data_IF_401980908288
#
_entry.id   IF_401980908288
#
_cell.length_a   1.000
_cell.length_b   1.000
_cell.length_c   1.000
_cell.angle_alpha   90.00
_cell.angle_beta   90.00
_cell.angle_gamma   90.00
#
_symmetry.space_group_name_H-M   'P 1'
#
loop_
_entity.id
_entity.type
_entity.pdbx_description
1 polymer ?
#
# COMPACT_ATOMS: atom_id res chain seq x y z
N UNK A 1 -28.71 28.93 38.35
CA UNK A 1 -27.10 28.98 37.52
C UNK A 1 -27.07 28.24 38.18
N UNK A 2 -26.73 26.55 37.36
CA UNK A 2 -26.77 25.14 37.44
C UNK A 2 -25.66 25.13 36.25
N UNK A 3 -24.44 24.89 37.38
CA UNK A 3 -23.51 24.19 36.90
C UNK A 3 -23.51 22.56 36.17
N UNK A 4 -23.30 22.66 35.13
CA UNK A 4 -23.63 21.21 34.67
C UNK A 4 -22.50 20.31 33.98
N UNK A 5 -21.34 20.18 34.88
CA UNK A 5 -19.91 19.60 34.77
C UNK A 5 -20.34 18.49 34.17
N UNK A 6 -20.94 17.96 33.37
CA UNK A 6 -20.56 16.38 32.87
C UNK A 6 -19.53 15.72 32.09
N UNK A 7 -18.94 15.48 32.81
CA UNK A 7 -17.43 14.60 32.29
C UNK A 7 -17.96 13.66 31.77
N UNK A 8 -17.25 13.86 30.34
CA UNK A 8 -17.19 13.13 29.51
C UNK A 8 -16.43 11.49 30.06
N UNK A 9 -16.72 10.60 28.95
CA UNK A 9 -15.51 9.54 29.57
C UNK A 9 -14.41 9.52 28.00
N UNK A 10 -13.15 9.48 28.71
CA UNK A 10 -12.21 9.01 27.87
C UNK A 10 -11.92 7.69 27.53
N UNK A 11 -12.72 7.27 26.74
CA UNK A 11 -12.25 6.02 26.43
C UNK A 11 -11.35 6.12 24.24
N UNK A 12 -9.79 5.84 25.19
CA UNK A 12 -9.69 5.09 24.06
C UNK A 12 -7.86 4.46 24.93
N UNK A 13 -8.12 3.53 26.08
CA UNK A 13 -7.21 2.69 26.07
C UNK A 13 -6.25 1.93 24.70
N UNK A 14 -5.32 2.47 24.38
CA UNK A 14 -4.66 1.94 23.32
C UNK A 14 -4.03 0.77 23.72
N UNK A 15 -4.68 -0.06 23.70
CA UNK A 15 -4.14 -1.80 23.85
C UNK A 15 -2.53 -1.55 23.81
N UNK A 16 -1.91 -1.84 24.09
CA UNK A 16 0.01 -2.12 23.68
C UNK A 16 -0.11 -2.94 22.59
N UNK A 17 -0.35 -2.99 21.05
CA UNK A 17 0.07 -4.00 20.05
C UNK A 17 1.22 -4.75 20.73
N UNK A 18 1.73 -6.27 20.74
CA UNK A 18 2.84 -6.73 21.31
C UNK A 18 4.12 -6.34 19.60
N UNK A 19 5.41 -5.80 20.09
CA UNK A 19 5.88 -4.93 18.69
C UNK A 19 6.09 -5.87 17.33
N UNK A 20 6.16 -7.20 17.77
CA UNK A 20 6.23 -8.16 16.17
C UNK A 20 5.07 -7.87 15.82
N UNK A 21 3.92 -7.85 16.38
CA UNK A 21 2.24 -7.69 15.36
C UNK A 21 2.39 -6.41 14.95
N UNK A 22 3.02 -5.38 15.69
CA UNK A 22 3.06 -4.15 14.69
C UNK A 22 4.26 -3.74 13.66
N UNK A 23 5.36 -4.58 13.78
CA UNK A 23 6.04 -4.75 11.86
C UNK A 23 5.16 -5.75 11.53
N UNK A 24 5.13 -6.84 11.67
CA UNK A 24 3.78 -7.52 10.76
C UNK A 24 2.73 -6.47 10.24
N UNK A 25 1.75 -5.67 11.13
CA UNK A 25 0.98 -5.32 10.64
C UNK A 25 1.46 -4.09 9.66
N UNK A 26 2.83 -3.04 9.78
CA UNK A 26 3.34 -2.52 8.93
C UNK A 26 3.52 -3.17 7.84
N UNK A 27 4.33 -3.81 7.70
CA UNK A 27 4.94 -4.91 6.53
C UNK A 27 3.52 -5.10 5.37
N UNK A 28 2.51 -5.85 6.18
CA UNK A 28 1.51 -5.87 5.50
C UNK A 28 0.86 -4.85 5.11
N UNK A 29 1.26 -3.67 5.55
CA UNK A 29 0.35 -2.63 4.80
C UNK A 29 1.04 -1.80 3.94
N UNK A 30 2.50 -2.17 3.81
CA UNK A 30 2.92 -1.49 2.83
C UNK A 30 2.87 -2.20 1.55
N UNK A 31 3.27 -3.80 1.56
CA UNK A 31 3.21 -4.62 0.81
C UNK A 31 1.52 -4.47 -0.18
N UNK A 32 0.78 -4.18 0.80
CA UNK A 32 -0.46 -4.07 0.35
C UNK A 32 -0.52 -2.73 -0.87
N UNK A 33 -0.12 -1.81 -0.36
CA UNK A 33 -0.34 -0.40 -1.44
C UNK A 33 0.80 -0.73 -2.62
N UNK A 34 2.11 -1.64 -2.28
CA UNK A 34 2.83 -1.72 -3.25
C UNK A 34 2.07 -3.02 -4.28
N UNK A 35 1.08 -3.60 -3.95
CA UNK A 35 0.51 -4.76 -4.65
C UNK A 35 -0.24 -4.42 -6.05
N UNK A 36 -0.87 -3.17 -5.19
CA UNK A 36 -2.02 -2.47 -6.20
C UNK A 36 -1.61 -0.79 -6.88
N UNK A 37 -0.29 -0.97 -6.79
CA UNK A 37 0.38 0.02 -7.58
C UNK A 37 0.88 -0.23 -8.85
N UNK A 38 0.10 0.23 -9.89
CA UNK A 38 0.80 -0.03 -11.28
C UNK A 38 2.16 -0.13 -11.65
N UNK A 39 2.45 1.01 -11.15
CA UNK A 39 4.13 0.93 -11.57
C UNK A 39 5.22 0.85 -10.06
N UNK A 40 4.69 0.06 -9.61
CA UNK A 40 5.74 -0.95 -8.49
C UNK A 40 5.46 -2.82 -8.28
N UNK A 41 6.62 -3.14 -8.36
CA UNK A 41 6.89 -4.63 -8.65
C UNK A 41 7.52 -5.19 -7.30
N UNK A 42 6.88 -5.87 -6.27
CA UNK A 42 7.60 -6.78 -5.22
C UNK A 42 8.85 -7.78 -5.74
N UNK A 43 9.77 -7.33 -4.89
CA UNK A 43 10.88 -8.28 -5.36
C UNK A 43 10.96 -9.29 -4.42
N UNK A 44 11.75 -10.22 -4.50
CA UNK A 44 12.06 -10.84 -2.95
C UNK A 44 13.18 -10.03 -2.10
N UNK A 45 12.81 -10.35 -0.84
CA UNK A 45 13.76 -10.17 0.35
C UNK A 45 15.20 -10.89 0.36
N UNK A 46 16.26 -10.32 0.30
CA UNK A 46 17.54 -10.68 0.64
C UNK A 46 18.20 -10.86 1.77
N UNK A 47 17.74 -9.85 2.98
CA UNK A 47 17.87 -9.23 4.08
C UNK A 47 19.18 -8.45 4.55
N UNK A 48 19.78 -7.89 3.25
CA UNK A 48 20.84 -7.57 3.83
C UNK A 48 20.59 -5.97 4.41
N UNK A 49 19.40 -5.46 4.43
CA UNK A 49 19.43 -3.83 5.05
C UNK A 49 18.81 -4.17 6.31
N UNK A 50 18.29 -5.78 6.85
CA UNK A 50 18.39 -5.89 8.11
C UNK A 50 19.32 -6.45 8.46
N UNK A 51 20.42 -7.17 8.18
CA UNK A 51 22.14 -6.81 8.37
C UNK A 51 22.42 -5.79 8.77
N UNK A 52 22.13 -4.98 8.20
CA UNK A 52 22.94 -3.58 8.61
C UNK A 52 22.23 -2.74 9.42
N UNK A 53 20.83 -2.61 9.60
CA UNK A 53 20.26 -2.38 10.41
C UNK A 53 20.68 -2.73 12.01
N UNK A 54 20.68 -4.50 11.72
CA UNK A 54 21.95 -4.72 12.95
C UNK A 54 23.08 -4.26 13.49
N UNK A 55 23.74 -4.22 12.45
CA UNK A 55 25.16 -3.77 13.06
C UNK A 55 24.66 -2.12 13.78
N UNK A 56 23.47 -1.19 12.98
CA UNK A 56 23.67 -0.04 14.09
C UNK A 56 22.30 -0.09 14.54
N UNK A 57 22.73 -1.21 15.78
CA UNK A 57 21.90 -1.04 16.76
C UNK A 57 20.10 -0.94 16.13
N UNK A 58 19.64 -1.16 15.45
CA UNK A 58 18.59 -0.81 15.31
C UNK A 58 17.41 -2.10 15.39
N UNK A 59 16.52 -1.62 16.14
CA UNK A 59 15.54 -2.91 16.74
C UNK A 59 14.72 -3.42 15.59
N UNK A 60 14.82 -4.64 15.50
CA UNK A 60 14.22 -5.36 14.04
C UNK A 60 12.55 -5.45 14.27
N UNK A 61 12.27 -4.98 15.32
CA UNK A 61 10.80 -4.41 15.42
C UNK A 61 9.91 -2.92 15.13
N UNK A 62 11.60 -1.87 14.29
CA UNK A 62 11.48 -0.27 14.73
C UNK A 62 11.15 -0.41 12.95
N UNK A 63 11.22 -1.73 12.44
CA UNK A 63 11.08 -0.83 10.96
C UNK A 63 10.44 -2.65 10.29
N UNK A 64 9.89 -2.21 8.74
CA UNK A 64 10.00 -3.22 7.53
C UNK A 64 10.70 -2.81 6.14
N UNK A 65 11.70 -3.73 6.15
CA UNK A 65 12.29 -3.94 4.49
C UNK A 65 11.72 -4.58 4.01
N UNK A 66 11.19 -3.76 2.63
CA UNK A 66 10.50 -4.50 1.34
C UNK A 66 11.31 -4.22 -0.10
N UNK A 67 11.82 -5.25 -0.68
CA UNK A 67 12.40 -4.66 -1.65
C UNK A 67 11.37 -4.74 -2.85
N UNK A 68 11.57 -3.66 -4.30
CA UNK A 68 10.71 -3.08 -4.96
C UNK A 68 11.59 -2.80 -6.17
N UNK A 69 10.86 -2.86 -7.19
CA UNK A 69 11.60 -2.62 -8.58
C UNK A 69 10.52 -1.22 -9.21
N UNK A 70 10.85 0.19 -9.03
CA UNK A 70 10.24 1.24 -9.59
C UNK A 70 10.81 1.66 -10.86
N UNK A 71 10.04 1.74 -11.97
CA UNK A 71 10.81 1.96 -13.15
C UNK A 71 11.92 1.46 -14.04
N UNK A 72 12.31 -0.32 -13.83
CA UNK A 72 13.17 -0.67 -13.71
C UNK A 72 14.16 -0.31 -12.97
N UNK A 73 14.56 -0.09 -11.99
CA UNK A 73 15.65 0.37 -10.85
C UNK A 73 14.90 -0.54 -9.69
N UNK A 74 15.91 -1.27 -8.83
CA UNK A 74 15.69 -1.56 -7.48
C UNK A 74 15.78 -0.98 -6.58
N UNK A 75 15.08 -0.78 -5.79
CA UNK A 75 15.52 0.28 -4.36
C UNK A 75 14.32 -0.78 -3.36
N UNK A 76 14.80 -0.53 -2.03
CA UNK A 76 14.87 -1.11 -0.89
C UNK A 76 13.96 0.26 -0.13
N UNK A 77 12.43 0.09 0.32
CA UNK A 77 11.69 0.40 1.08
C UNK A 77 11.73 0.42 2.61
N UNK A 78 12.30 1.01 3.28
CA UNK A 78 12.50 1.16 5.05
C UNK A 78 11.16 1.42 5.31
N UNK A 79 10.09 1.14 5.58
CA UNK A 79 9.16 0.93 6.47
C UNK A 79 9.42 1.81 7.60
N UNK A 80 9.61 2.75 8.70
CA UNK A 80 9.47 3.07 9.95
C UNK A 80 8.16 3.17 10.50
N UNK A 81 8.56 2.79 11.70
CA UNK A 81 7.38 2.03 13.45
C UNK A 81 7.47 3.88 13.60
N UNK A 82 6.20 4.45 14.00
CA UNK A 82 6.22 5.93 14.81
C UNK A 82 7.24 6.43 15.75
N UNK A 83 7.72 5.00 16.50
CA UNK A 83 8.18 4.91 17.39
C UNK A 83 9.20 5.56 17.42
N UNK A 84 10.43 4.92 16.42
CA UNK A 84 11.55 4.55 15.98
C UNK A 84 11.98 5.90 14.57
N UNK A 85 10.83 6.86 14.36
CA UNK A 85 11.02 7.94 13.46
C UNK A 85 10.85 9.19 14.57
N UNK A 86 11.20 8.97 15.59
CA UNK A 86 10.91 10.29 16.34
C UNK A 86 12.42 10.60 16.96
N UNK A 87 12.79 11.93 17.18
CA UNK A 87 13.99 11.93 17.76
C UNK A 87 14.68 11.20 19.36
N UNK A 88 16.21 10.88 19.43
CA UNK A 88 17.07 10.36 18.64
C UNK A 88 16.78 9.49 17.32
N UNK A 89 16.22 8.11 17.63
CA UNK A 89 15.57 7.17 16.75
C UNK A 89 16.09 7.36 15.02
N UNK A 90 15.34 8.38 14.58
CA UNK A 90 15.73 8.72 13.40
C UNK A 90 16.89 9.02 13.10
N UNK A 91 17.99 9.52 13.64
CA UNK A 91 19.00 9.69 13.06
C UNK A 91 19.89 8.44 12.61
N UNK A 92 19.86 7.06 13.78
CA UNK A 92 20.03 5.42 12.77
C UNK A 92 19.36 5.14 11.68
N UNK A 93 18.21 5.91 10.97
CA UNK A 93 17.58 5.54 9.91
C UNK A 93 18.31 6.04 8.41
N UNK A 94 18.54 7.27 9.08
CA UNK A 94 19.45 8.02 8.48
C UNK A 94 21.11 7.89 7.85
N UNK A 95 21.61 6.99 9.03
CA UNK A 95 22.88 6.43 8.90
C UNK A 95 22.75 4.83 8.16
N UNK A 96 21.91 4.32 8.30
CA UNK A 96 21.12 2.89 7.25
C UNK A 96 21.32 3.23 5.98
N UNK A 97 20.21 4.66 5.47
CA UNK A 97 20.61 4.70 4.36
C UNK A 97 21.76 5.35 3.64
N UNK A 98 22.74 5.98 4.45
CA UNK A 98 23.98 5.89 3.65
C UNK A 98 24.91 4.85 4.22
N UNK A 99 25.14 4.38 5.09
CA UNK A 99 25.73 2.47 4.85
C UNK A 99 25.36 2.20 3.57
N UNK A 100 23.77 1.87 3.16
CA UNK A 100 23.14 1.16 2.15
C UNK A 100 23.72 1.69 0.87
N UNK A 101 23.62 3.12 0.68
CA UNK A 101 24.20 3.93 -0.35
C UNK A 101 25.56 3.67 -0.31
N UNK A 102 26.59 3.68 0.25
CA UNK A 102 27.95 3.67 0.49
C UNK A 102 28.29 1.71 -0.33
N UNK A 103 27.41 0.74 -0.06
CA UNK A 103 27.02 -0.58 -1.07
C UNK A 103 26.66 -0.49 -1.92
N UNK A 104 26.30 0.00 -2.82
CA UNK A 104 25.62 0.24 -4.01
C UNK A 104 23.67 -0.05 -3.85
N UNK A 105 23.62 0.46 -3.03
CA UNK A 105 22.04 0.03 -2.53
C UNK A 105 21.15 1.56 -2.40
N UNK A 106 19.96 1.47 -3.13
CA UNK A 106 18.96 2.29 -3.31
C UNK A 106 18.00 2.24 -2.05
N UNK A 107 18.06 2.99 -0.78
CA UNK A 107 16.82 2.96 0.07
C UNK A 107 16.54 3.95 0.27
N UNK A 108 14.95 4.10 0.06
CA UNK A 108 13.73 4.73 0.77
C UNK A 108 13.74 4.85 1.76
N UNK A 109 13.14 5.43 2.91
CA UNK A 109 12.75 5.65 3.85
C UNK A 109 11.50 5.99 3.99
N UNK A 110 10.55 5.45 4.57
CA UNK A 110 9.35 5.77 4.31
C UNK A 110 8.61 5.85 5.58
N UNK A 111 8.01 7.10 6.68
CA UNK A 111 7.55 7.23 7.67
C UNK A 111 5.88 6.25 7.83
N UNK A 112 5.81 5.52 8.92
CA UNK A 112 4.43 4.94 8.85
C UNK A 112 3.36 6.03 9.04
N UNK A 113 3.10 6.77 9.17
CA UNK A 113 2.30 7.93 8.71
C UNK A 113 1.45 7.95 7.55
N UNK A 114 2.63 7.24 6.64
CA UNK A 114 2.57 7.66 5.17
C UNK A 114 1.91 6.30 4.65
N UNK A 115 2.16 5.20 5.21
CA UNK A 115 1.72 4.15 4.72
C UNK A 115 0.57 3.90 5.65
N UNK A 116 0.10 4.30 6.61
CA UNK A 116 -1.57 4.32 7.45
C UNK A 116 -2.35 5.46 7.34
N UNK A 117 -1.68 6.08 5.42
CA UNK A 117 -2.49 7.24 5.20
C UNK A 117 -3.65 7.32 4.91
N UNK A 118 -5.09 7.33 5.70
CA UNK A 118 -6.95 6.96 4.98
C UNK A 118 -6.95 8.20 3.94
N UNK A 119 -8.17 7.75 2.67
CA UNK A 119 -8.60 6.42 2.63
C UNK A 119 -7.44 5.43 1.82
N UNK A 120 -6.51 5.57 1.49
CA UNK A 120 -4.94 5.10 0.88
C UNK A 120 -4.85 3.73 1.36
N UNK A 121 -5.00 3.80 2.54
CA UNK A 121 -4.74 2.11 3.33
C UNK A 121 -6.07 1.55 3.03
N UNK A 122 -6.76 1.42 3.82
CA UNK A 122 -8.43 0.90 3.09
C UNK A 122 -9.01 0.65 1.81
N UNK A 123 -8.81 1.26 1.02
CA UNK A 123 -8.73 1.23 -0.54
C UNK A 123 -7.75 0.32 -1.21
N UNK A 124 -6.80 0.12 -0.91
CA UNK A 124 -6.05 -0.70 -1.18
C UNK A 124 -5.59 -2.01 -0.85
N UNK A 125 -6.44 -1.94 0.94
CA UNK A 125 -6.68 -3.07 1.21
C UNK A 125 -7.99 -3.91 0.40
N UNK A 126 -8.90 -3.33 0.25
CA UNK A 126 -10.07 -3.25 -0.37
C UNK A 126 -10.14 -4.22 -1.80
N UNK A 127 -8.93 -3.26 -2.90
CA UNK A 127 -8.38 -3.76 -3.67
C UNK A 127 -7.73 -5.14 -3.82
N UNK A 128 -6.58 -5.40 -3.08
CA UNK A 128 -6.22 -6.89 -2.90
C UNK A 128 -7.05 -7.93 -1.83
N UNK A 129 -7.89 -7.78 -0.96
CA UNK A 129 -9.34 -8.51 -1.08
C UNK A 129 -9.38 -8.92 -2.51
N UNK A 130 -9.78 -8.88 -3.40
CA UNK A 130 -10.04 -9.39 -4.62
C UNK A 130 -9.06 -9.61 -5.48
N UNK A 131 -8.16 -10.35 -4.89
CA UNK A 131 -6.50 -11.57 -5.16
C UNK A 131 -6.96 -12.43 -5.48
N UNK A 132 -7.37 -12.81 -6.88
CA UNK A 132 -7.76 -14.61 -7.55
C UNK A 132 -9.30 -14.37 -7.71
N UNK A 133 -9.85 -13.43 -7.91
CA UNK A 133 -11.49 -13.18 -8.66
C UNK A 133 -10.78 -13.32 -9.56
N UNK A 134 -11.66 -14.33 -10.55
CA UNK A 134 -11.63 -15.05 -11.92
C UNK A 134 -12.35 -13.69 -12.60
N UNK A 135 -11.76 -13.17 -13.64
CA UNK A 135 -12.71 -12.97 -14.77
C UNK A 135 -12.02 -13.20 -16.36
N UNK A 136 -13.06 -13.81 -16.72
CA UNK A 136 -13.07 -14.58 -18.32
C UNK A 136 -12.49 -13.15 -19.37
N UNK A 137 -12.13 -13.90 -20.35
CA UNK A 137 -11.24 -13.35 -21.30
C UNK A 137 -12.28 -12.83 -22.14
N UNK A 138 -13.61 -13.08 -22.28
CA UNK A 138 -14.41 -12.40 -23.34
C UNK A 138 -14.93 -10.96 -22.11
N UNK A 139 -14.73 -11.22 -21.24
CA UNK A 139 -15.20 -10.22 -19.99
C UNK A 139 -14.78 -9.17 -19.82
N UNK A 140 -13.16 -9.68 -19.78
CA UNK A 140 -12.08 -8.61 -20.00
C UNK A 140 -12.23 -7.82 -21.37
N UNK A 141 -12.19 -8.28 -22.16
CA UNK A 141 -12.43 -7.66 -23.18
C UNK A 141 -13.26 -6.70 -23.71
N UNK A 142 -14.53 -7.15 -23.23
CA UNK A 142 -15.51 -6.29 -23.08
C UNK A 142 -15.06 -5.04 -22.38
N UNK A 143 -14.15 -4.95 -21.33
CA UNK A 143 -14.13 -3.96 -20.29
C UNK A 143 -13.26 -3.03 -20.99
N UNK A 144 -11.61 -3.89 -21.50
CA UNK A 144 -10.69 -2.76 -22.36
C UNK A 144 -11.46 -2.21 -23.62
N UNK A 145 -12.38 -2.72 -24.39
CA UNK A 145 -13.31 -1.83 -25.78
C UNK A 145 -14.20 -0.80 -25.32
N UNK A 146 -14.54 -0.81 -23.92
CA UNK A 146 -15.55 -0.24 -23.36
C UNK A 146 -14.49 1.34 -22.80
N UNK A 147 -13.47 0.80 -22.01
CA UNK A 147 -12.69 1.83 -21.81
C UNK A 147 -11.81 2.51 -23.20
N UNK A 148 -11.27 2.24 -23.84
CA UNK A 148 -10.93 2.55 -25.09
C UNK A 148 -11.90 3.61 -25.74
N UNK A 149 -13.44 3.23 -26.14
CA UNK A 149 -14.64 3.51 -26.46
C UNK A 149 -14.45 5.41 -25.44
N UNK A 150 -14.72 5.06 -24.25
CA UNK A 150 -14.88 6.27 -23.40
C UNK A 150 -13.21 7.07 -23.13
N UNK A 151 -12.03 7.13 -24.33
CA UNK A 151 -11.09 7.48 -23.58
C UNK A 151 -10.33 7.24 -22.36
N UNK A 152 -10.14 6.00 -22.37
CA UNK A 152 -9.68 5.42 -21.31
C UNK A 152 -9.55 5.36 -19.50
N UNK A 153 -10.89 6.14 -19.71
CA UNK A 153 -11.53 5.59 -17.97
C UNK A 153 -13.26 5.44 -18.22
N UNK A 154 -13.64 4.90 -16.96
CA UNK A 154 -14.94 4.62 -16.79
C UNK A 154 -15.25 4.28 -15.13
N UNK A 155 -16.35 4.85 -14.64
CA UNK A 155 -16.91 4.08 -13.70
C UNK A 155 -16.77 2.69 -13.36
N UNK A 156 -16.40 2.35 -12.15
CA UNK A 156 -16.30 1.25 -11.67
C UNK A 156 -17.38 0.40 -11.64
N UNK A 157 -18.73 1.40 -11.67
CA UNK A 157 -20.25 0.16 -11.60
C UNK A 157 -20.26 -0.12 -12.94
N UNK A 158 -20.03 0.56 -14.21
CA UNK A 158 -20.16 0.74 -15.14
C UNK A 158 -19.22 -0.40 -15.92
N UNK A 159 -18.29 -0.74 -15.80
CA UNK A 159 -17.46 -2.15 -15.52
C UNK A 159 -17.58 -2.94 -15.21
N UNK A 160 -18.63 -3.22 -13.97
CA UNK A 160 -18.75 -4.21 -13.15
C UNK A 160 -19.96 -4.87 -13.57
N UNK A 161 -20.99 -4.19 -14.44
CA UNK A 161 -22.50 -4.60 -15.10
C UNK A 161 -21.77 -4.99 -16.38
N UNK A 162 -20.66 -5.33 -17.13
CA UNK A 162 -20.04 -6.07 -18.09
C UNK A 162 -19.60 -7.50 -17.62
N UNK A 163 -19.63 -7.65 -16.36
CA UNK A 163 -18.52 -9.28 -15.70
C UNK A 163 -20.07 -9.93 -15.73
N UNK A 164 -20.02 -11.11 -16.08
CA UNK A 164 -20.57 -12.03 -15.42
C UNK A 164 -20.30 -12.90 -14.25
N UNK A 165 -21.00 -12.76 -12.81
CA UNK A 165 -20.28 -13.81 -12.16
C UNK A 165 -21.18 -13.31 -10.91
N UNK A 166 -21.13 -13.87 -9.81
CA UNK A 166 -21.00 -13.59 -8.26
C UNK A 166 -20.71 -12.24 -7.62
N UNK A 167 -19.11 -12.11 -8.11
CA UNK A 167 -18.66 -10.95 -7.20
C UNK A 167 -17.89 -9.93 -8.87
N UNK A 168 -18.75 -8.90 -8.85
CA UNK A 168 -18.30 -8.44 -10.78
C UNK A 168 -17.36 -7.14 -10.16
N UNK A 169 -17.41 -6.51 -8.78
CA UNK A 169 -16.70 -5.33 -8.60
C UNK A 169 -15.31 -6.15 -8.24
N UNK A 170 -15.18 -7.41 -7.68
CA UNK A 170 -13.94 -7.96 -7.30
C UNK A 170 -13.28 -8.53 -8.50
N UNK A 171 -13.86 -8.72 -9.52
CA UNK A 171 -12.82 -9.18 -10.94
C UNK A 171 -12.66 -8.02 -11.53
N UNK A 172 -13.70 -7.09 -11.47
CA UNK A 172 -12.41 -5.56 -11.82
C UNK A 172 -11.43 -5.12 -11.03
N UNK A 173 -11.40 -4.91 -9.78
CA UNK A 173 -10.19 -4.80 -8.99
C UNK A 173 -9.37 -5.66 -8.94
N UNK A 174 -9.83 -7.01 -9.35
CA UNK A 174 -8.38 -7.98 -9.93
C UNK A 174 -7.21 -7.49 -11.02
N UNK A 175 -8.18 -6.94 -11.99
CA UNK A 175 -7.59 -6.40 -13.02
C UNK A 175 -7.01 -5.20 -12.78
N UNK A 176 -7.26 -4.38 -11.79
CA UNK A 176 -6.17 -3.09 -11.07
C UNK A 176 -4.56 -4.46 -10.61
N UNK A 177 -4.87 -5.15 -9.97
CA UNK A 177 -3.73 -6.07 -9.48
C UNK A 177 -2.94 -6.40 -10.48
N UNK A 178 -3.64 -7.31 -11.55
CA UNK A 178 -2.87 -7.68 -12.96
C UNK A 178 -2.01 -6.32 -13.34
N UNK A 179 -2.07 -5.12 -13.17
CA UNK A 179 -1.73 -4.03 -13.71
C UNK A 179 -1.90 -3.38 -15.17
N UNK A 180 -3.06 -4.03 -15.47
CA UNK A 180 -4.22 -3.30 -16.65
C UNK A 180 -5.11 -2.35 -16.16
N UNK A 181 -5.25 -1.58 -15.15
CA UNK A 181 -6.01 -0.69 -14.73
C UNK A 181 -5.40 0.02 -13.61
N UNK A 182 -5.75 1.02 -13.22
CA UNK A 182 -5.36 2.33 -12.17
C UNK A 182 -6.91 2.72 -11.82
N UNK A 183 -6.95 3.14 -10.51
CA UNK A 183 -7.48 3.18 -9.44
C UNK A 183 -7.51 4.32 -8.33
N UNK A 184 -7.53 5.58 -8.08
CA UNK A 184 -6.95 7.11 -7.49
C UNK A 184 -7.44 6.45 -6.13
N UNK A 185 -6.79 5.93 -5.69
CA UNK A 185 -6.70 5.47 -4.02
C UNK A 185 -6.40 6.88 -2.65
N UNK A 186 -6.19 7.64 -3.38
CA UNK A 186 -6.54 9.39 -2.16
C UNK A 186 -7.97 9.40 -2.27
N UNK A 187 -8.68 9.44 -2.61
CA UNK A 187 -10.16 9.03 -2.63
C UNK A 187 -11.20 8.24 -2.04
N UNK A 188 -12.40 7.89 -1.56
CA UNK A 188 -13.30 7.19 -1.42
C UNK A 188 -13.39 5.94 -2.66
N UNK A 189 -13.47 4.67 -2.24
CA UNK A 189 -14.15 4.07 -3.85
C UNK A 189 -15.68 3.91 -3.30
N UNK A 190 -16.14 4.39 -4.60
CA UNK A 190 -17.57 4.26 -4.86
C UNK A 190 -17.57 3.83 -5.86
N UNK A 191 -19.11 3.53 -6.62
CA UNK A 191 -19.54 3.21 -7.47
C UNK A 191 -19.29 3.79 -9.01
N UNK A 192 -19.16 5.33 -8.28
CA UNK A 192 -19.09 6.54 -9.39
C UNK A 192 -16.89 6.26 -9.64
N UNK A 193 -16.70 5.59 -8.96
CA UNK A 193 -14.83 5.97 -8.97
C UNK A 193 -14.55 5.74 -9.91
N UNK A 194 -13.39 6.58 -11.23
CA UNK A 194 -13.07 6.13 -12.29
C UNK A 194 -12.20 5.42 -11.83
N UNK A 195 -12.26 4.17 -12.89
CA UNK A 195 -11.26 3.09 -13.50
C UNK A 195 -10.43 3.76 -14.76
N UNK A 196 -9.21 3.34 -14.63
CA UNK A 196 -8.13 3.89 -16.07
C UNK A 196 -7.67 3.30 -16.73
N UNK A 197 -7.74 3.00 -17.91
CA UNK A 197 -6.14 2.03 -18.81
C UNK A 197 -4.89 2.67 -17.74
N UNK A 198 -4.10 1.39 -17.19
CA UNK A 198 -2.59 1.73 -16.97
C UNK A 198 -1.78 2.36 -18.46
N UNK A 199 -1.54 3.50 -18.72
CA UNK A 199 -0.85 4.00 -19.97
C UNK A 199 0.41 3.37 -19.56
N UNK A 200 0.83 2.67 -20.94
CA UNK A 200 2.35 2.25 -21.57
C UNK A 200 3.30 3.26 -20.74
N UNK A 201 4.34 3.71 -20.43
CA UNK A 201 5.08 4.61 -20.03
C UNK A 201 6.12 4.56 -21.18
#
# INVERSE_FOLDING_TARGET
MLDADAARPKFASTIPVPERRRRRSLRQAAETLVLVHPSVKRLSDDGAIEEMAHDLMIGADDFAAINVAVSGREVTLVCVCSPAWRVPGRHAFFELKAVAAASGRTVVLVPERFIRREPRLANAMLIAGAQGAEIGLTDRMKILAHLVENGGSAPLLDLAVMVRGEEPVDAVMALVIEGGLYIDLDRPILPSTEVHLVQPL
#
